data_IF_690407398528
#
_entry.id   IF_690407398528
#
_cell.length_a   1.000
_cell.length_b   1.000
_cell.length_c   1.000
_cell.angle_alpha   90.00
_cell.angle_beta   90.00
_cell.angle_gamma   90.00
#
_symmetry.space_group_name_H-M   'P 1'
#
loop_
_entity.id
_entity.type
_entity.pdbx_description
1 polymer ?
#
# COMPACT_ATOMS: atom_id res chain seq x y z
N UNK A 1 -2.25 -6.45 2.06
CA UNK A 1 -3.69 -6.09 2.89
C UNK A 1 -3.85 -6.29 3.99
N UNK A 2 -4.13 -7.85 4.43
CA UNK A 2 -4.27 -8.05 5.62
C UNK A 2 -4.01 -7.50 6.83
N UNK A 3 -2.77 -6.83 6.61
CA UNK A 3 -1.81 -5.80 7.96
C UNK A 3 -3.27 -4.38 7.77
N UNK A 4 -2.83 -4.18 6.96
CA UNK A 4 -3.87 -2.26 6.53
C UNK A 4 -5.40 -2.71 7.08
N UNK A 5 -6.03 -4.18 6.81
CA UNK A 5 -7.36 -3.97 7.06
C UNK A 5 -7.54 -4.51 8.36
N UNK A 6 -6.06 -4.88 9.48
CA UNK A 6 -6.37 -5.12 10.87
C UNK A 6 -6.44 -3.69 11.63
N UNK A 7 -6.02 -2.98 10.79
CA UNK A 7 -6.38 -1.37 11.17
C UNK A 7 -7.63 -0.60 11.12
N UNK A 8 -7.61 -0.76 9.66
CA UNK A 8 -8.68 0.29 9.51
C UNK A 8 -10.27 -0.75 8.99
N UNK A 9 -10.31 -1.55 9.38
CA UNK A 9 -10.94 -2.63 9.02
C UNK A 9 -11.50 -3.38 7.70
N UNK A 10 -12.10 -3.83 6.92
CA UNK A 10 -12.26 -4.63 5.93
C UNK A 10 -12.53 -3.83 4.82
N UNK A 11 -12.16 -4.14 3.68
CA UNK A 11 -12.37 -2.99 2.71
C UNK A 11 -12.58 -3.72 1.38
N UNK A 12 -14.02 -3.19 0.78
CA UNK A 12 -14.78 -4.40 -0.04
C UNK A 12 -14.43 -4.22 -1.52
N UNK A 13 -13.45 -3.03 -1.41
CA UNK A 13 -13.07 -2.32 -3.07
C UNK A 13 -12.42 -1.26 -2.54
N UNK A 14 -11.27 -0.82 -4.06
CA UNK A 14 -10.31 0.43 -3.88
C UNK A 14 -10.98 1.30 -3.44
N UNK A 15 -12.07 2.28 -3.45
CA UNK A 15 -12.38 3.18 -2.67
C UNK A 15 -12.40 3.40 -1.39
N UNK A 16 -12.59 2.37 -0.81
CA UNK A 16 -12.84 1.93 0.52
C UNK A 16 -11.26 1.98 0.95
N UNK A 17 -10.41 1.25 0.03
CA UNK A 17 -8.84 1.14 0.57
C UNK A 17 -8.39 2.68 0.63
N UNK A 18 -8.46 3.82 -0.40
CA UNK A 18 -8.34 5.11 -0.48
C UNK A 18 -9.03 5.98 0.28
N UNK A 19 -9.91 5.54 0.76
CA UNK A 19 -10.45 6.77 1.97
C UNK A 19 -10.50 6.28 3.31
N UNK A 20 -10.06 4.91 3.77
CA UNK A 20 -9.67 4.33 4.86
C UNK A 20 -8.25 4.50 5.00
N UNK A 21 -7.80 4.75 4.22
CA UNK A 21 -6.09 5.12 4.00
C UNK A 21 -6.13 6.54 3.77
N UNK A 22 -6.68 7.48 3.43
CA UNK A 22 -6.36 8.76 3.83
C UNK A 22 -6.68 8.95 5.31
N UNK A 23 -7.95 8.28 5.75
CA UNK A 23 -8.00 8.74 7.20
C UNK A 23 -6.86 8.28 8.14
N UNK A 24 -6.48 6.95 8.08
CA UNK A 24 -5.36 6.56 8.76
C UNK A 24 -4.41 7.72 8.37
N UNK A 25 -3.72 8.55 7.20
CA UNK A 25 -3.05 9.11 7.35
C UNK A 25 -2.80 10.67 8.02
N UNK A 26 -4.37 10.98 7.87
CA UNK A 26 -4.70 12.10 8.80
C UNK A 26 -4.41 12.06 10.11
N UNK A 27 -5.23 10.29 10.94
CA UNK A 27 -5.08 10.35 12.42
C UNK A 27 -3.54 10.37 12.28
N UNK A 28 -2.72 9.47 11.91
CA UNK A 28 -1.28 9.23 12.30
C UNK A 28 0.03 10.31 11.87
N UNK A 29 -0.66 11.31 11.16
CA UNK A 29 0.35 12.33 10.41
C UNK A 29 1.03 11.80 9.64
N UNK A 30 0.89 10.82 8.76
CA UNK A 30 1.92 10.15 7.44
C UNK A 30 1.86 11.35 6.32
N UNK A 31 2.95 11.11 6.04
CA UNK A 31 3.55 12.13 5.13
C UNK A 31 3.18 11.13 3.19
N UNK A 32 3.27 10.18 4.04
CA UNK A 32 2.96 9.15 2.63
C UNK A 32 2.20 7.95 3.10
N UNK A 33 1.43 7.07 2.58
CA UNK A 33 1.01 5.75 2.79
C UNK A 33 0.99 4.62 2.10
N UNK A 34 2.01 3.84 1.84
CA UNK A 34 2.23 2.13 0.59
C UNK A 34 1.19 1.40 0.73
N UNK A 35 0.55 0.61 0.61
CA UNK A 35 -0.81 -0.50 0.97
C UNK A 35 -0.51 -0.99 0.35
N UNK A 36 0.81 -2.66 0.42
CA UNK A 36 0.94 -3.59 -0.55
C UNK A 36 -0.55 -4.96 -0.67
N UNK A 37 -1.28 -4.93 -2.30
CA UNK A 37 -2.35 -5.41 -2.59
C UNK A 37 -2.14 -7.07 -3.22
N UNK A 38 -0.80 -7.51 -2.45
CA UNK A 38 -0.71 -8.94 -3.58
C UNK A 38 -0.59 -8.89 -5.04
N UNK A 39 -1.40 -9.73 -5.46
CA UNK A 39 -1.46 -10.23 -6.86
C UNK A 39 -2.25 -8.36 -7.83
N UNK A 40 -3.22 -7.74 -7.04
CA UNK A 40 -3.40 -6.57 -7.26
C UNK A 40 -1.96 -5.36 -7.25
N UNK A 41 -0.79 -5.59 -6.50
CA UNK A 41 -0.04 -4.86 -6.72
C UNK A 41 -0.01 -3.85 -5.33
N UNK A 42 0.15 -2.64 -6.12
CA UNK A 42 0.52 -1.43 -4.96
C UNK A 42 -0.58 -0.33 -4.95
N UNK A 43 -0.54 0.51 -3.61
CA UNK A 43 -1.74 1.63 -3.77
C UNK A 43 -0.64 2.82 -2.90
N UNK A 44 0.26 3.95 -3.62
CA UNK A 44 0.46 5.15 -3.11
C UNK A 44 -0.47 6.21 -2.75
N UNK A 45 -0.70 6.64 -1.27
CA UNK A 45 -1.19 7.60 -0.92
C UNK A 45 -0.50 8.77 -0.33
N UNK A 46 -1.18 10.22 -1.06
CA UNK A 46 0.34 10.90 -0.85
C UNK A 46 -1.25 12.39 -0.35
N UNK A 47 -0.55 12.94 0.88
CA UNK A 47 -1.46 14.64 1.14
C UNK A 47 -1.71 15.00 -0.45
N UNK A 48 -2.63 15.72 -0.65
CA UNK A 48 -3.21 16.22 -1.60
C UNK A 48 -3.06 15.88 -3.05
N UNK A 49 -2.96 14.70 -3.18
CA UNK A 49 -2.50 13.71 -4.51
C UNK A 49 -3.56 12.97 -4.92
N UNK A 50 -4.10 12.33 -6.11
CA UNK A 50 -4.48 11.04 -6.36
C UNK A 50 -3.78 10.04 -6.30
N UNK A 51 -4.68 8.99 -5.31
CA UNK A 51 -3.84 7.54 -5.50
C UNK A 51 -3.45 6.96 -6.46
N UNK A 52 -2.23 6.39 -6.22
CA UNK A 52 -1.56 6.02 -7.46
C UNK A 52 -1.28 4.26 -7.22
N UNK A 53 -2.06 3.74 -8.13
CA UNK A 53 -1.99 2.36 -8.34
C UNK A 53 -1.41 1.59 -9.14
N UNK A 54 -0.05 0.87 -8.36
CA UNK A 54 1.01 0.02 -9.03
C UNK A 54 0.84 -0.93 -9.54
N UNK A 55 0.11 -1.86 -10.48
CA UNK A 55 -0.12 -3.28 -10.56
C UNK A 55 1.36 -4.07 -10.14
N UNK A 56 1.01 -5.05 -9.92
CA UNK A 56 1.89 -6.06 -9.94
C UNK A 56 2.35 -6.63 -11.28
N UNK A 57 3.40 -6.45 -11.72
CA UNK A 57 4.54 -7.28 -13.00
C UNK A 57 4.51 -8.68 -12.13
N UNK A 58 3.58 -9.72 -12.79
CA UNK A 58 3.72 -11.21 -12.62
C UNK A 58 4.66 -11.79 -13.47
N UNK A 59 5.75 -11.52 -13.00
CA UNK A 59 6.29 -12.63 -13.62
C UNK A 59 6.47 -14.07 -12.45
N UNK A 60 6.28 -15.35 -12.97
CA UNK A 60 5.68 -16.36 -12.03
C UNK A 60 6.48 -16.40 -10.62
N UNK A 61 5.95 -15.72 -9.55
CA UNK A 61 6.93 -15.84 -8.47
C UNK A 61 6.89 -16.57 -7.55
N UNK A 62 8.03 -17.68 -7.48
CA UNK A 62 7.60 -18.55 -7.04
C UNK A 62 7.70 -18.61 -5.36
N UNK A 63 8.02 -17.34 -4.65
CA UNK A 63 8.03 -16.80 -3.13
C UNK A 63 7.94 -15.57 -3.26
N UNK A 64 7.01 -15.43 -2.04
CA UNK A 64 6.70 -13.95 -1.81
C UNK A 64 6.95 -13.59 -0.41
N UNK A 65 7.88 -14.09 0.67
CA UNK A 65 8.81 -14.09 1.38
C UNK A 65 9.57 -12.74 1.75
N UNK A 66 9.54 -12.11 2.44
CA UNK A 66 10.16 -10.50 1.79
C UNK A 66 9.84 -9.65 1.15
N UNK A 67 8.92 -9.64 0.20
CA UNK A 67 8.74 -8.98 -0.15
C UNK A 67 8.17 -7.30 0.19
N UNK A 68 7.46 -7.27 1.54
CA UNK A 68 7.82 -5.90 2.08
C UNK A 68 9.07 -5.28 2.39
N UNK A 69 9.93 -6.33 3.00
CA UNK A 69 11.40 -5.42 3.60
C UNK A 69 11.99 -5.41 1.91
N UNK A 70 12.41 -5.65 1.22
CA UNK A 70 12.53 -5.48 -0.38
C UNK A 70 11.91 -4.23 -0.81
N UNK A 71 10.57 -3.86 -0.96
CA UNK A 71 9.73 -2.78 -0.81
C UNK A 71 10.39 -1.32 -0.07
N UNK A 72 10.35 -1.52 1.22
CA UNK A 72 11.09 -0.83 2.06
C UNK A 72 12.30 -0.31 2.11
N UNK A 73 13.04 -1.21 1.75
CA UNK A 73 14.48 -0.99 1.39
C UNK A 73 14.77 -0.11 0.10
N UNK A 74 14.10 -0.49 -0.72
CA UNK A 74 14.34 -0.01 -2.20
C UNK A 74 13.71 1.81 -2.09
N UNK A 75 12.48 1.90 -0.90
CA UNK A 75 12.26 3.30 -1.05
C UNK A 75 13.19 3.71 -0.30
N UNK A 76 13.79 3.20 0.51
CA UNK A 76 14.77 4.02 1.62
C UNK A 76 16.04 4.17 0.89
N UNK A 77 16.28 3.19 -0.09
CA UNK A 77 17.53 3.97 -1.03
C UNK A 77 17.43 4.68 -1.83
N UNK A 78 16.27 5.26 -2.10
CA UNK A 78 15.81 6.62 -3.51
C UNK A 78 15.46 7.27 -3.07
N UNK A 79 15.41 7.72 -1.67
CA UNK A 79 15.79 9.37 -0.97
C UNK A 79 17.19 9.56 -0.45
#
# INVERSE_FOLDING_TARGET
>A
LSEFEAIVGHCVDEAQLVTKGAQLMQELDLGALLVTRGEHGMTLLRPDQQALHLPARAREVFDVTGAGDTVISTLAAAI
#
